data_IF_535312233633
#
_entry.id   IF_535312233633
#
_cell.length_a   1.000
_cell.length_b   1.000
_cell.length_c   1.000
_cell.angle_alpha   90.00
_cell.angle_beta   90.00
_cell.angle_gamma   90.00
#
_symmetry.space_group_name_H-M   'P 1'
#
loop_
_entity.id
_entity.type
_entity.pdbx_description
1 polymer ?
#
# COMPACT_ATOMS: atom_id res chain seq x y z
N UNK A 1 -15.73 0.15 11.76
CA UNK A 1 -15.07 -0.92 12.11
C UNK A 1 -13.58 -1.13 12.84
N UNK A 2 -13.40 -1.79 13.70
CA UNK A 2 -11.67 -1.70 14.50
C UNK A 2 -11.08 -2.87 14.11
N UNK A 3 -10.12 -2.84 13.80
CA UNK A 3 -9.12 -4.30 13.73
C UNK A 3 -7.51 -3.80 13.70
N UNK A 4 -6.66 -5.09 14.31
CA UNK A 4 -5.41 -4.65 13.88
C UNK A 4 -4.40 -5.51 12.73
N UNK A 5 -3.62 -5.18 12.01
CA UNK A 5 -3.19 -6.03 11.00
C UNK A 5 -2.08 -5.61 11.56
N UNK A 6 -0.54 -6.73 10.92
CA UNK A 6 1.10 -6.28 11.10
C UNK A 6 1.60 -5.88 9.99
N UNK A 7 2.19 -5.06 9.81
CA UNK A 7 3.00 -4.67 8.90
C UNK A 7 4.13 -4.40 8.85
N UNK A 8 5.24 -5.05 8.14
CA UNK A 8 6.68 -4.46 8.24
C UNK A 8 7.02 -4.79 10.09
N UNK A 9 6.88 -5.37 10.64
CA UNK A 9 6.98 -5.66 12.16
C UNK A 9 5.98 -4.86 12.99
N UNK A 10 5.56 -4.42 12.58
CA UNK A 10 4.54 -2.88 13.66
C UNK A 10 2.89 -3.72 13.06
N UNK A 11 2.30 -3.34 14.56
CA UNK A 11 0.79 -4.16 14.79
C UNK A 11 0.28 -2.47 14.78
N UNK A 12 -0.32 -2.41 13.80
CA UNK A 12 -1.11 -1.23 13.45
C UNK A 12 -2.65 -1.21 13.67
N UNK A 13 -3.35 -0.27 14.58
CA UNK A 13 -4.80 -0.65 14.60
C UNK A 13 -5.37 0.47 13.69
N UNK A 14 -6.54 0.19 12.80
CA UNK A 14 -7.38 0.41 12.03
C UNK A 14 -8.73 0.80 12.40
N UNK A 15 -9.33 1.81 12.28
CA UNK A 15 -10.66 2.21 12.54
C UNK A 15 -11.16 3.00 11.29
N UNK A 16 -12.17 1.94 10.78
CA UNK A 16 -12.40 2.17 9.39
C UNK A 16 -14.17 2.16 9.03
N UNK A 17 -14.66 3.12 8.13
CA UNK A 17 -16.44 3.31 8.55
C UNK A 17 -16.55 2.03 7.26
N UNK A 18 -15.98 1.73 6.60
CA UNK A 18 -16.29 0.37 5.42
C UNK A 18 -15.53 -0.40 5.41
N UNK A 19 -15.76 -1.89 5.02
CA UNK A 19 -15.26 -3.39 5.05
C UNK A 19 -14.28 -3.35 4.05
N UNK A 20 -14.32 -2.67 3.15
CA UNK A 20 -12.84 -3.23 1.74
C UNK A 20 -11.80 -3.14 2.30
N UNK A 21 -11.59 -2.15 3.34
CA UNK A 21 -10.11 -2.45 4.00
C UNK A 21 -9.54 -3.48 4.48
N UNK A 22 -10.96 -4.11 5.72
CA UNK A 22 -10.98 -5.27 5.93
C UNK A 22 -10.68 -6.42 5.24
N UNK A 23 -11.04 -6.67 4.54
CA UNK A 23 -11.66 -7.32 3.39
C UNK A 23 -9.59 -7.58 2.33
N UNK A 24 -9.51 -6.57 2.39
CA UNK A 24 -7.96 -6.14 1.83
C UNK A 24 -7.00 -6.74 2.22
N UNK A 25 -6.77 -6.25 3.86
CA UNK A 25 -6.28 -6.56 4.91
C UNK A 25 -6.78 -8.03 5.26
N UNK A 26 -7.08 -9.34 5.16
CA UNK A 26 -7.91 -10.24 5.81
C UNK A 26 -6.34 -11.10 6.14
N UNK A 27 -5.39 -10.94 5.18
CA UNK A 27 -4.25 -12.20 5.17
C UNK A 27 -3.16 -11.16 6.26
N UNK A 28 -3.61 -9.88 7.02
CA UNK A 28 -2.41 -9.54 7.90
C UNK A 28 -3.05 -8.71 9.28
N UNK A 29 -4.08 -10.04 9.37
CA UNK A 29 -4.80 -9.65 10.89
C UNK A 29 -4.03 -10.12 12.00
N UNK A 30 -3.75 -9.43 12.99
CA UNK A 30 -3.46 -10.19 14.19
C UNK A 30 -4.36 -9.37 15.71
N UNK A 31 -4.21 -10.34 16.35
CA UNK A 31 -4.37 -9.90 17.73
C UNK A 31 -3.69 -9.46 18.84
N UNK A 32 -2.52 -8.60 18.36
CA UNK A 32 -1.31 -8.35 19.37
C UNK A 32 -1.65 -7.01 19.36
N UNK A 33 -0.88 -6.00 20.46
CA UNK A 33 -1.17 -4.77 20.76
C UNK A 33 -0.53 -3.98 19.35
N UNK A 34 -1.83 -2.89 19.19
CA UNK A 34 -1.07 -2.07 18.23
C UNK A 34 -0.09 -0.73 18.77
N UNK A 35 0.74 -0.64 18.06
CA UNK A 35 1.65 0.72 18.38
C UNK A 35 1.49 2.09 18.05
N UNK A 36 0.31 1.76 17.19
CA UNK A 36 -0.28 3.32 16.82
C UNK A 36 -1.97 2.99 16.33
N UNK A 37 -2.74 3.92 16.78
CA UNK A 37 -4.35 3.73 15.37
C UNK A 37 -4.50 4.74 14.66
N UNK A 38 -4.47 4.18 13.36
CA UNK A 38 -5.20 5.11 11.90
C UNK A 38 -6.49 5.21 12.34
N UNK A 39 -7.21 6.44 12.39
CA UNK A 39 -8.83 6.67 12.00
C UNK A 39 -8.90 7.19 10.65
N UNK A 40 -10.26 6.97 9.81
CA UNK A 40 -10.59 7.53 8.61
C UNK A 40 -11.72 8.25 8.98
N UNK A 41 -11.89 9.49 8.57
CA UNK A 41 -13.15 9.98 8.53
C UNK A 41 -13.40 10.24 6.92
N UNK A 42 -14.81 10.88 7.03
CA UNK A 42 -15.30 11.01 5.74
C UNK A 42 -14.67 12.08 5.11
N UNK A 43 -13.92 13.26 5.56
CA UNK A 43 -13.36 13.99 5.13
C UNK A 43 -12.33 13.71 4.85
N UNK A 44 -11.41 12.91 4.99
CA UNK A 44 -9.98 11.75 4.24
C UNK A 44 -10.50 11.06 2.90
N UNK A 45 -11.96 10.72 2.79
CA UNK A 45 -11.97 9.98 1.76
C UNK A 45 -12.23 11.14 0.82
N UNK A 46 -12.84 12.67 0.90
CA UNK A 46 -13.07 13.87 0.06
C UNK A 46 -11.30 13.82 0.16
N UNK A 47 -10.77 14.40 0.85
CA UNK A 47 -9.11 14.46 0.68
C UNK A 47 -8.69 13.39 -0.61
N UNK A 48 -9.13 12.22 -0.83
CA UNK A 48 -8.14 10.85 -1.58
C UNK A 48 -8.90 11.73 -3.31
N UNK A 49 -10.55 11.62 -2.99
CA UNK A 49 -11.49 11.95 -3.99
C UNK A 49 -10.58 13.64 -4.99
N UNK A 50 -10.32 14.78 -3.93
CA UNK A 50 -9.57 15.83 -4.18
C UNK A 50 -8.37 15.64 -4.64
N UNK A 51 -7.52 14.91 -4.35
CA UNK A 51 -6.00 14.44 -4.79
C UNK A 51 -6.25 13.69 -6.23
N UNK A 52 -7.04 12.70 -6.49
CA UNK A 52 -7.12 11.67 -7.73
C UNK A 52 -7.51 12.85 -8.42
N UNK A 53 -8.64 13.62 -8.60
CA UNK A 53 -8.68 15.10 -9.75
C UNK A 53 -8.18 15.92 -10.01
N UNK A 54 -6.92 16.24 -9.14
CA UNK A 54 -5.46 17.06 -9.18
C UNK A 54 -5.03 16.40 -10.14
N UNK A 55 -4.48 15.24 -9.99
CA UNK A 55 -3.47 14.01 -10.62
C UNK A 55 -4.25 13.97 -11.78
N UNK A 56 -4.92 13.44 -11.89
CA UNK A 56 -5.55 13.27 -13.86
C UNK A 56 -5.81 15.22 -14.21
N UNK A 57 -6.28 15.85 -13.80
CA UNK A 57 -6.05 17.68 -14.36
C UNK A 57 -4.41 18.00 -14.83
N UNK A 58 -3.64 17.08 -13.54
CA UNK A 58 -2.22 17.34 -14.25
C UNK A 58 -1.50 16.76 -15.21
N UNK A 59 -2.20 15.35 -15.50
CA UNK A 59 -1.94 14.42 -16.57
C UNK A 59 -2.65 14.77 -17.72
N UNK A 60 -3.74 15.62 -17.81
CA UNK A 60 -4.19 15.99 -19.41
C UNK A 60 -5.87 15.10 -19.25
N UNK A 61 -5.82 13.87 -18.30
CA UNK A 61 -6.79 12.44 -18.71
C UNK A 61 -7.93 13.29 -17.61
N UNK A 62 -9.32 12.31 -17.86
CA UNK A 62 -10.44 12.42 -17.28
C UNK A 62 -10.26 11.73 -15.86
N UNK A 63 -10.77 12.34 -14.99
CA UNK A 63 -10.86 11.69 -13.92
C UNK A 63 -11.63 10.75 -13.21
N UNK A 64 -10.66 9.50 -12.41
CA UNK A 64 -11.96 8.61 -12.50
C UNK A 64 -12.58 8.39 -10.96
N UNK A 65 -14.22 8.23 -11.13
CA UNK A 65 -14.69 8.25 -10.20
C UNK A 65 -15.17 6.75 -9.25
N UNK A 66 -13.62 7.14 -7.96
CA UNK A 66 -14.00 6.17 -7.45
C UNK A 66 -14.89 5.64 -6.03
N UNK A 67 -15.22 4.54 -5.78
CA UNK A 67 -16.14 4.15 -4.98
C UNK A 67 -15.45 4.48 -3.53
N UNK A 68 -16.49 5.41 -2.69
CA UNK A 68 -16.00 5.56 -0.87
C UNK A 68 -15.39 4.75 -0.17
N UNK A 69 -15.34 3.48 -0.55
CA UNK A 69 -14.78 2.31 0.21
C UNK A 69 -13.45 2.09 -0.82
N UNK A 70 -13.39 2.12 -1.41
CA UNK A 70 -11.83 2.24 -2.42
C UNK A 70 -10.63 3.25 -1.93
N UNK A 71 -11.43 4.64 -1.83
CA UNK A 71 -10.90 5.67 -1.34
C UNK A 71 -10.35 5.64 0.06
N UNK A 72 -11.02 5.06 0.66
CA UNK A 72 -11.27 4.55 2.31
C UNK A 72 -9.33 4.06 2.53
N UNK A 73 -9.69 3.05 1.29
CA UNK A 73 -7.82 2.06 1.44
C UNK A 73 -6.81 3.01 0.90
N UNK A 74 -6.88 4.07 0.29
CA UNK A 74 -6.12 4.65 0.08
C UNK A 74 -5.40 5.54 1.11
N UNK A 75 -6.68 6.16 1.93
CA UNK A 75 -6.60 7.43 3.12
C UNK A 75 -6.01 6.69 4.01
N UNK A 76 -6.53 5.18 4.62
CA UNK A 76 -5.95 4.09 5.68
C UNK A 76 -4.74 4.07 5.34
N UNK A 77 -4.00 3.65 4.01
CA UNK A 77 -2.54 3.18 3.68
C UNK A 77 -2.12 4.63 3.82
N UNK A 78 -2.15 5.50 3.22
CA UNK A 78 -1.81 7.13 3.50
C UNK A 78 -1.21 7.41 4.81
N UNK A 79 -1.90 7.12 5.52
CA UNK A 79 -1.97 7.97 7.57
C UNK A 79 -0.89 6.52 7.85
N UNK A 80 -0.75 5.29 7.44
CA UNK A 80 0.29 4.35 8.00
C UNK A 80 1.29 5.07 7.15
N UNK A 81 1.69 5.35 6.34
CA UNK A 81 2.91 5.35 5.80
C UNK A 81 3.29 6.59 6.56
N UNK A 82 2.50 7.40 6.70
CA UNK A 82 3.03 9.00 7.43
C UNK A 82 3.80 8.12 8.92
N UNK A 83 2.87 7.40 9.58
CA UNK A 83 3.07 7.29 11.12
C UNK A 83 4.61 6.32 11.30
N UNK A 84 4.54 5.64 9.80
CA UNK A 84 5.72 4.50 9.59
C UNK A 84 7.21 5.24 9.58
N UNK A 85 7.19 6.90 9.01
CA UNK A 85 7.73 7.57 9.70
C UNK A 85 8.53 7.66 10.79
N UNK A 86 8.10 7.32 11.65
CA UNK A 86 8.64 7.36 12.66
C UNK A 86 9.10 6.53 13.46
N UNK A 87 9.32 5.22 12.69
CA UNK A 87 9.66 3.86 13.01
C UNK A 87 10.53 3.04 11.89
N UNK A 88 11.48 4.06 11.99
CA UNK A 88 12.61 3.90 11.03
C UNK A 88 12.04 3.11 9.61
N UNK A 89 10.91 3.28 8.90
CA UNK A 89 10.08 2.85 8.13
C UNK A 89 9.61 3.60 6.61
N UNK A 90 10.15 3.26 6.07
CA UNK A 90 9.53 4.19 4.42
C UNK A 90 8.92 3.50 3.54
N UNK A 91 7.92 4.10 2.64
CA UNK A 91 7.17 3.58 2.04
C UNK A 91 7.57 4.15 0.41
N UNK A 92 8.16 3.53 -0.56
CA UNK A 92 8.97 3.16 -1.55
C UNK A 92 8.16 3.16 -2.71
N UNK A 93 7.61 3.93 -3.92
CA UNK A 93 6.88 3.16 -4.90
C UNK A 93 7.89 2.33 -6.00
N UNK A 94 7.57 1.20 -6.29
CA UNK A 94 8.45 -0.16 -6.51
C UNK A 94 8.15 -1.26 -6.40
N UNK A 95 8.58 -2.55 -7.18
CA UNK A 95 8.07 -3.37 -6.98
C UNK A 95 9.42 -4.64 -6.07
N UNK A 96 9.12 -5.43 -5.62
CA UNK A 96 10.63 -6.05 -4.75
C UNK A 96 10.37 -7.71 -4.94
N UNK A 97 11.44 -8.26 -5.52
CA UNK A 97 11.58 -9.51 -6.08
C UNK A 97 12.60 -10.06 -5.13
N UNK A 98 13.00 -11.51 -4.93
CA UNK A 98 14.05 -12.00 -4.24
C UNK A 98 14.22 -13.11 -4.33
N UNK A 99 15.62 -13.67 -4.67
CA UNK A 99 15.93 -14.92 -5.11
C UNK A 99 16.92 -15.41 -3.95
N UNK A 100 16.98 -16.66 -3.02
CA UNK A 100 18.33 -16.97 -1.95
C UNK A 100 17.57 -15.86 -1.34
N UNK A 101 19.01 -15.53 -0.56
CA UNK A 101 19.21 -14.67 0.22
C UNK A 101 19.39 -12.80 -0.13
N UNK A 102 19.07 -12.56 -0.95
CA UNK A 102 19.01 -11.53 -2.07
C UNK A 102 17.46 -10.76 -2.23
N UNK A 103 17.44 -9.89 -1.95
CA UNK A 103 16.01 -8.89 -3.25
C UNK A 103 16.45 -7.73 -3.58
N UNK A 104 15.58 -7.44 -4.78
CA UNK A 104 16.03 -6.84 -5.70
C UNK A 104 14.60 -5.90 -5.94
N UNK A 105 15.00 -4.24 -5.45
CA UNK A 105 14.13 -3.21 -5.81
C UNK A 105 13.93 -2.75 -6.86
N UNK A 106 12.93 -3.06 -7.74
CA UNK A 106 12.61 -2.18 -8.75
C UNK A 106 11.95 -0.55 -8.95
N UNK A 107 12.42 0.25 -8.93
CA UNK A 107 11.62 1.69 -9.16
C UNK A 107 12.03 2.31 -10.17
N UNK A 108 10.74 2.84 -11.19
CA UNK A 108 10.60 2.86 -12.08
C UNK A 108 9.30 3.90 -12.21
N UNK A 109 9.26 5.64 -13.03
CA UNK A 109 7.77 5.69 -13.18
C UNK A 109 6.43 4.45 -13.70
N UNK A 110 5.33 5.26 -13.46
CA UNK A 110 4.18 4.34 -13.55
C UNK A 110 4.70 3.83 -14.91
N UNK A 111 3.74 2.56 -15.25
CA UNK A 111 3.99 1.71 -16.97
C UNK A 111 5.23 1.55 -17.71
N UNK A 112 6.04 1.76 -16.65
CA UNK A 112 7.30 1.17 -17.54
C UNK A 112 8.07 0.11 -17.00
N UNK A 113 7.15 -1.14 -17.13
CA UNK A 113 7.60 -2.24 -17.10
C UNK A 113 8.08 -3.17 -15.83
N UNK A 114 7.93 -2.52 -14.66
CA UNK A 114 8.67 -3.21 -12.82
C UNK A 114 7.70 -4.19 -13.33
N UNK A 115 6.31 -4.55 -13.84
CA UNK A 115 5.23 -5.65 -13.89
C UNK A 115 6.23 -6.63 -14.19
N UNK A 116 6.44 -6.31 -15.65
CA UNK A 116 7.08 -6.97 -16.83
C UNK A 116 8.68 -7.75 -16.34
N UNK A 117 9.33 -6.97 -15.55
CA UNK A 117 10.28 -7.49 -14.99
C UNK A 117 10.57 -8.71 -13.36
N UNK A 118 9.40 -7.96 -12.94
CA UNK A 118 9.05 -9.42 -11.89
C UNK A 118 8.54 -10.21 -12.92
N UNK A 119 7.73 -10.75 -13.67
CA UNK A 119 7.42 -11.53 -14.70
C UNK A 119 8.47 -12.28 -15.20
N UNK A 120 9.38 -12.11 -16.13
CA UNK A 120 10.35 -12.46 -16.54
C UNK A 120 11.16 -13.35 -15.67
N UNK A 121 11.23 -12.41 -14.15
CA UNK A 121 12.47 -13.61 -12.94
C UNK A 121 11.64 -14.43 -12.66
N UNK A 122 10.30 -14.55 -12.81
CA UNK A 122 9.55 -16.00 -11.58
C UNK A 122 9.62 -16.61 -13.18
N UNK A 123 9.94 -16.46 -14.51
CA UNK A 123 9.61 -17.39 -15.58
C UNK A 123 11.05 -17.94 -15.68
N UNK A 124 12.41 -17.21 -15.46
CA UNK A 124 13.41 -17.81 -15.87
C UNK A 124 14.79 -17.55 -14.81
N UNK A 125 14.15 -17.48 -13.86
CA UNK A 125 15.25 -17.21 -12.48
C UNK A 125 14.63 -18.13 -11.24
N UNK A 126 14.83 -19.76 -11.16
CA UNK A 126 14.08 -20.45 -10.02
C UNK A 126 14.72 -20.09 -9.49
N UNK A 127 13.73 -20.26 -8.34
CA UNK A 127 13.41 -19.69 -6.75
C UNK A 127 13.30 -18.50 -6.51
N UNK A 128 12.88 -17.63 -7.77
CA UNK A 128 12.62 -15.95 -7.59
C UNK A 128 11.17 -15.99 -7.16
N UNK A 129 10.80 -15.24 -6.15
CA UNK A 129 9.54 -15.11 -5.34
C UNK A 129 9.19 -13.19 -5.01
N UNK A 130 7.73 -12.94 -5.14
CA UNK A 130 7.60 -11.44 -5.31
C UNK A 130 7.19 -11.30 -3.67
N UNK A 131 8.11 -10.59 -3.43
CA UNK A 131 8.14 -9.89 -1.81
C UNK A 131 7.20 -8.48 -2.02
N UNK A 132 7.03 -7.47 -2.48
CA UNK A 132 6.16 -7.18 -2.96
C UNK A 132 5.27 -6.29 -3.68
N UNK A 133 4.54 -5.90 -4.46
CA UNK A 133 4.40 -5.56 -5.57
C UNK A 133 4.30 -3.82 -6.32
N UNK A 134 4.14 -3.13 -5.52
CA UNK A 134 4.11 -1.94 -5.84
C UNK A 134 4.78 -0.83 -4.68
N UNK A 135 4.14 -1.32 -3.34
CA UNK A 135 4.67 -0.03 -2.21
C UNK A 135 5.15 -1.08 -1.11
N UNK A 136 6.53 -1.21 -1.11
CA UNK A 136 6.82 -2.03 -0.29
C UNK A 136 6.98 -1.57 1.06
N UNK A 137 7.06 -1.35 2.36
CA UNK A 137 7.43 -0.77 3.36
C UNK A 137 9.01 -1.35 3.48
N UNK A 138 9.95 -0.70 4.28
CA UNK A 138 11.50 -0.75 3.77
C UNK A 138 11.91 -0.56 5.00
N UNK A 139 12.78 -1.16 5.81
CA UNK A 139 12.74 -1.00 7.09
C UNK A 139 14.69 -1.08 7.41
#
# INVERSE_FOLDING_TARGET
>A
MKFVIRLADVNIGINSIYEEILLLCRDYLTDGEPAFWVSVSPEDIVQEQMKNIREAEAEGIPPVDYRPSYLETLAVYRKIAVQMLNRDTILLHGAVIAVGDRAWLFTAPSGTGKTTHIRLWLEHITGSYVVNGDKPLIR
#
